data_IF_776183732124
#
_entry.id   IF_776183732124
#
_cell.length_a   1.000
_cell.length_b   1.000
_cell.length_c   1.000
_cell.angle_alpha   90.00
_cell.angle_beta   90.00
_cell.angle_gamma   90.00
#
_symmetry.space_group_name_H-M   'P 1'
#
loop_
_entity.id
_entity.type
_entity.pdbx_description
1 polymer ?
#
# COMPACT_ATOMS: atom_id res chain seq x y z
N UNK A 1 -12.95 -35.95 -19.15
CA UNK A 1 -11.80 -34.80 -19.55
C UNK A 1 -11.78 -33.82 -18.12
N UNK A 2 -10.86 -33.94 -17.06
CA UNK A 2 -10.75 -33.10 -16.15
C UNK A 2 -10.30 -31.63 -16.62
N UNK A 3 -11.47 -30.57 -16.42
CA UNK A 3 -11.63 -29.40 -16.64
C UNK A 3 -10.18 -28.84 -15.78
N UNK A 4 -9.07 -28.65 -16.16
CA UNK A 4 -7.60 -27.93 -15.85
C UNK A 4 -8.22 -26.26 -15.76
N UNK A 5 -8.33 -25.58 -14.95
CA UNK A 5 -8.75 -24.24 -14.54
C UNK A 5 -7.55 -23.61 -15.57
N UNK A 6 -7.80 -22.18 -16.12
CA UNK A 6 -6.76 -21.64 -16.57
C UNK A 6 -5.44 -20.92 -16.39
N UNK A 7 -5.85 -20.95 -14.90
CA UNK A 7 -4.97 -20.82 -13.91
C UNK A 7 -3.12 -21.76 -14.34
N UNK A 8 -3.63 -22.93 -14.44
CA UNK A 8 -2.25 -23.50 -14.91
C UNK A 8 -1.98 -23.82 -16.18
N UNK A 9 -1.49 -22.97 -16.97
CA UNK A 9 -1.59 -22.00 -18.40
C UNK A 9 -0.87 -20.68 -18.06
N UNK A 10 -0.98 -20.08 -17.09
CA UNK A 10 -0.13 -18.62 -16.53
C UNK A 10 1.11 -18.88 -16.29
N UNK A 11 2.20 -17.77 -17.00
CA UNK A 11 3.80 -18.44 -17.12
C UNK A 11 4.44 -18.19 -15.67
N UNK A 12 3.86 -17.89 -15.02
CA UNK A 12 4.54 -17.94 -13.53
C UNK A 12 3.65 -18.95 -13.22
N UNK A 13 2.98 -19.91 -12.88
CA UNK A 13 2.14 -20.56 -12.09
C UNK A 13 3.35 -21.53 -11.59
N UNK A 14 4.50 -22.05 -12.42
CA UNK A 14 5.35 -22.91 -12.19
C UNK A 14 6.18 -22.39 -10.84
N UNK A 15 6.18 -20.97 -10.23
CA UNK A 15 7.05 -20.44 -9.05
C UNK A 15 5.89 -20.34 -7.88
N UNK A 16 4.68 -20.83 -8.12
CA UNK A 16 3.46 -20.96 -7.04
C UNK A 16 3.94 -21.92 -6.34
N UNK A 17 4.59 -21.45 -5.11
CA UNK A 17 5.05 -22.66 -4.19
C UNK A 17 3.37 -22.80 -3.42
N UNK A 18 2.02 -22.40 -3.59
CA UNK A 18 1.11 -22.65 -3.07
C UNK A 18 -0.27 -22.41 -3.71
N UNK A 19 -0.13 -23.76 -4.76
CA UNK A 19 -1.28 -23.59 -6.00
C UNK A 19 -2.71 -22.88 -5.22
N UNK A 20 -2.92 -23.14 -4.23
CA UNK A 20 -4.65 -22.73 -3.61
C UNK A 20 -4.57 -21.15 -3.64
N UNK A 21 -3.01 -20.28 -3.64
CA UNK A 21 -2.87 -19.06 -3.42
C UNK A 21 -3.07 -18.22 -5.40
N UNK A 22 -4.76 -18.27 -5.12
CA UNK A 22 -4.71 -17.43 -6.50
C UNK A 22 -4.31 -16.21 -6.72
N UNK A 23 -3.20 -16.23 -7.82
CA UNK A 23 -3.15 -14.41 -8.27
C UNK A 23 -2.60 -13.61 -7.13
N UNK A 24 -1.19 -14.32 -6.04
CA UNK A 24 -0.48 -13.45 -5.72
C UNK A 24 -0.37 -11.97 -6.13
N UNK A 25 0.13 -11.98 -7.54
CA UNK A 25 0.65 -10.56 -8.17
C UNK A 25 -0.55 -9.35 -7.85
N UNK A 26 -1.73 -10.04 -8.29
CA UNK A 26 -3.15 -8.90 -7.87
C UNK A 26 -3.23 -8.95 -6.52
N UNK A 27 -3.17 -9.75 -5.45
CA UNK A 27 -2.99 -9.61 -4.26
C UNK A 27 -2.59 -8.65 -3.46
N UNK A 28 -0.99 -9.02 -4.03
CA UNK A 28 0.07 -8.22 -3.37
C UNK A 28 0.08 -6.82 -3.65
N UNK A 29 -0.43 -6.75 -5.38
CA UNK A 29 -0.99 -5.29 -5.97
C UNK A 29 -1.88 -4.45 -5.41
N UNK A 30 -2.95 -5.21 -4.68
CA UNK A 30 -4.12 -4.50 -3.84
C UNK A 30 -4.11 -3.84 -2.75
N UNK A 31 -2.94 -5.03 -1.96
CA UNK A 31 -2.21 -4.65 -0.67
C UNK A 31 -1.66 -3.61 -1.03
N UNK A 32 -0.52 -3.13 -2.05
CA UNK A 32 0.36 -2.07 -2.05
C UNK A 32 -0.54 -0.94 -2.26
N UNK A 33 -1.44 -1.10 -3.25
CA UNK A 33 -2.10 -0.08 -3.52
C UNK A 33 -2.95 0.60 -2.56
N UNK A 34 -3.35 -0.54 -1.29
CA UNK A 34 -4.32 0.41 -0.76
C UNK A 34 -3.35 1.25 0.31
N UNK A 35 -2.17 0.14 1.02
CA UNK A 35 -1.32 0.51 1.58
C UNK A 35 -0.85 2.12 1.09
N UNK A 36 -0.49 2.46 0.03
CA UNK A 36 -0.03 3.73 -0.62
C UNK A 36 -1.40 4.57 -0.09
N UNK A 37 -2.25 4.53 -0.78
CA UNK A 37 -3.33 4.98 -0.63
C UNK A 37 -3.99 5.73 0.94
N UNK A 38 -3.33 4.45 1.93
CA UNK A 38 -3.41 4.73 3.48
C UNK A 38 -2.51 6.15 3.83
N UNK A 39 -1.29 5.53 3.47
CA UNK A 39 -0.51 6.71 3.92
C UNK A 39 -0.06 7.64 3.06
N UNK A 40 -0.62 7.93 1.82
CA UNK A 40 -0.69 9.48 1.41
C UNK A 40 -2.26 10.20 1.52
N UNK A 41 -2.94 9.32 2.28
CA UNK A 41 -4.28 10.03 2.66
C UNK A 41 -5.24 10.21 1.65
N UNK A 42 -5.11 9.18 0.15
CA UNK A 42 -6.03 9.66 -0.73
C UNK A 42 -7.52 9.03 -0.46
N UNK A 43 -8.25 9.61 0.36
CA UNK A 43 -9.92 8.93 0.84
C UNK A 43 -10.76 8.72 -0.84
N UNK A 44 -9.93 8.81 -1.35
CA UNK A 44 -11.12 8.20 -2.71
C UNK A 44 -10.93 7.09 -2.93
N UNK A 45 -9.69 6.28 -2.54
CA UNK A 45 -9.33 4.63 -3.16
C UNK A 45 -8.59 4.14 -1.78
N UNK A 46 -8.37 4.58 -0.93
CA UNK A 46 -8.21 4.46 0.63
C UNK A 46 -9.37 3.38 0.81
N UNK A 47 -8.98 2.26 1.33
CA UNK A 47 -10.01 1.48 2.40
C UNK A 47 -10.62 1.99 3.71
N UNK A 48 -9.59 2.65 4.00
CA UNK A 48 -9.94 3.82 5.53
C UNK A 48 -11.54 4.86 5.46
N UNK A 49 -12.29 4.34 5.25
CA UNK A 49 -13.71 4.93 4.71
C UNK A 49 -14.26 5.13 6.05
N UNK A 50 -15.66 6.31 5.82
CA UNK A 50 -16.35 6.55 6.69
C UNK A 50 -16.69 5.19 7.16
N UNK A 51 -17.49 4.89 6.07
CA UNK A 51 -18.26 3.18 7.15
C UNK A 51 -17.24 2.77 8.35
N UNK A 52 -15.75 2.23 7.56
CA UNK A 52 -14.91 1.64 8.62
C UNK A 52 -14.57 2.39 9.70
N UNK A 53 -14.69 3.48 9.68
CA UNK A 53 -14.35 3.96 10.74
C UNK A 53 -15.61 3.98 11.67
N UNK A 54 -16.99 4.03 11.86
CA UNK A 54 -18.01 3.76 12.02
C UNK A 54 -18.02 2.16 13.04
N UNK A 55 -17.33 1.36 11.97
CA UNK A 55 -17.51 0.22 12.51
C UNK A 55 -16.57 0.24 13.68
N UNK A 56 -15.53 0.41 14.15
CA UNK A 56 -14.16 1.23 14.70
C UNK A 56 -14.97 1.38 15.92
N UNK A 57 -16.22 2.61 15.89
CA UNK A 57 -16.82 3.64 16.79
C UNK A 57 -17.81 1.98 17.84
N UNK A 58 -18.45 1.44 16.87
CA UNK A 58 -19.40 0.52 17.13
C UNK A 58 -18.79 -0.52 17.93
N UNK A 59 -17.63 -0.89 17.92
CA UNK A 59 -16.54 -2.07 18.27
C UNK A 59 -16.40 -0.92 19.64
N UNK A 60 -16.36 -0.03 20.04
CA UNK A 60 -15.51 0.81 21.05
C UNK A 60 -13.83 0.39 20.60
N UNK A 61 -13.47 0.52 19.58
CA UNK A 61 -12.21 1.04 19.27
C UNK A 61 -11.05 1.80 19.25
N UNK A 62 -10.08 2.31 19.59
CA UNK A 62 -9.60 3.43 18.40
C UNK A 62 -9.90 5.01 18.56
N UNK A 63 -10.30 5.07 19.73
CA UNK A 63 -11.28 6.75 20.11
C UNK A 63 -10.88 7.54 19.00
N UNK A 64 -9.37 7.99 19.13
CA UNK A 64 -8.56 8.46 18.49
C UNK A 64 -8.65 8.81 17.29
N UNK A 65 -9.67 7.70 15.86
CA UNK A 65 -9.71 7.68 14.30
C UNK A 65 -11.69 8.14 14.15
N UNK A 66 -11.84 7.98 15.20
CA UNK A 66 -13.34 8.01 15.46
C UNK A 66 -13.69 9.42 14.44
N UNK A 67 -15.00 9.31 13.66
CA UNK A 67 -15.51 10.04 12.76
C UNK A 67 -16.52 11.40 13.81
N UNK A 68 -15.64 12.92 13.26
CA UNK A 68 -16.41 13.67 14.43
C UNK A 68 -17.28 14.53 13.60
N UNK A 69 -18.28 15.22 13.83
CA UNK A 69 -19.22 15.61 13.43
C UNK A 69 -18.67 17.65 13.72
N UNK A 70 -18.25 18.38 12.64
CA UNK A 70 -18.19 19.50 12.74
C UNK A 70 -19.21 20.69 12.81
N UNK A 71 -19.16 21.48 12.92
CA UNK A 71 -19.99 22.48 13.32
C UNK A 71 -21.05 22.73 12.06
N UNK A 72 -20.31 22.48 10.75
CA UNK A 72 -21.03 22.85 9.51
C UNK A 72 -21.95 21.48 8.52
N UNK A 73 -21.84 20.71 9.84
CA UNK A 73 -22.64 19.28 9.55
C UNK A 73 -21.99 18.03 8.79
N UNK A 74 -20.68 18.79 8.22
CA UNK A 74 -19.99 17.76 7.35
C UNK A 74 -18.96 16.98 8.35
N UNK A 75 -18.76 15.20 8.24
CA UNK A 75 -18.47 14.16 8.57
C UNK A 75 -16.64 14.68 8.50
N UNK A 76 -15.81 14.53 9.50
CA UNK A 76 -14.53 15.06 9.55
C UNK A 76 -13.60 13.75 10.32
N UNK A 77 -13.19 12.86 9.18
CA UNK A 77 -12.02 12.07 9.29
C UNK A 77 -10.83 12.63 9.96
N UNK A 78 -10.56 12.55 11.33
CA UNK A 78 -9.32 12.13 11.77
C UNK A 78 -7.92 11.53 10.85
N UNK A 79 -6.60 12.33 10.52
CA UNK A 79 -5.87 11.36 10.14
C UNK A 79 -5.30 10.57 10.78
N UNK A 80 -4.71 9.38 10.05
CA UNK A 80 -4.11 8.27 10.75
C UNK A 80 -2.89 8.28 11.27
N UNK A 81 -2.45 7.44 12.18
CA UNK A 81 -0.72 7.78 12.52
C UNK A 81 -0.11 7.28 11.66
N UNK A 82 -0.42 6.87 10.63
CA UNK A 82 0.71 6.25 9.76
C UNK A 82 0.06 7.14 8.22
N UNK A 83 -0.57 8.55 8.23
CA UNK A 83 -0.75 9.27 7.51
C UNK A 83 0.27 9.64 7.21
N UNK A 84 0.72 10.29 6.08
CA UNK A 84 2.23 11.38 5.79
C UNK A 84 1.86 12.84 5.54
N UNK A 85 2.57 13.37 6.73
CA UNK A 85 2.72 14.87 6.51
C UNK A 85 3.10 15.77 4.74
N UNK A 86 2.44 16.73 4.67
CA UNK A 86 2.69 17.40 3.49
C UNK A 86 4.74 17.10 2.88
N UNK A 87 5.45 17.34 4.42
CA UNK A 87 6.98 17.21 4.11
C UNK A 87 7.68 15.72 3.84
N UNK A 88 6.61 14.81 4.44
CA UNK A 88 6.78 13.64 3.90
C UNK A 88 6.32 12.70 2.94
N UNK A 89 5.45 13.25 2.38
CA UNK A 89 4.64 13.36 1.15
C UNK A 89 5.61 13.52 0.00
N UNK A 90 6.39 15.22 -0.29
CA UNK A 90 7.39 15.22 -1.20
C UNK A 90 8.58 14.35 -1.09
N UNK A 91 9.03 13.97 0.15
CA UNK A 91 10.03 13.45 0.67
C UNK A 91 10.03 12.05 -0.44
N UNK A 92 8.62 11.31 -0.16
CA UNK A 92 8.38 9.85 -0.90
C UNK A 92 8.11 10.02 -2.09
N UNK A 93 7.56 11.18 -2.80
CA UNK A 93 7.45 11.35 -4.14
C UNK A 93 8.88 11.28 -4.72
N UNK A 94 10.04 12.35 -4.43
CA UNK A 94 11.09 12.47 -4.79
C UNK A 94 11.90 11.10 -4.95
N UNK A 95 12.03 10.37 -3.57
CA UNK A 95 12.39 8.80 -3.83
C UNK A 95 11.61 8.34 -4.87
N UNK A 96 10.40 8.47 -5.09
CA UNK A 96 9.57 7.04 -6.03
C UNK A 96 9.69 7.50 -7.23
N UNK A 97 10.56 8.67 -7.32
CA UNK A 97 10.48 9.59 -8.89
C UNK A 97 12.55 8.63 -9.12
N UNK A 98 12.84 8.91 -8.30
CA UNK A 98 14.54 8.28 -7.91
C UNK A 98 14.51 6.84 -7.98
N UNK A 99 13.35 6.41 -7.80
CA UNK A 99 13.19 4.69 -7.81
C UNK A 99 13.22 4.54 -9.27
N UNK A 100 12.20 5.17 -9.39
CA UNK A 100 11.56 4.67 -11.03
C UNK A 100 12.55 5.32 -12.19
N UNK A 101 13.54 6.31 -12.19
CA UNK A 101 14.71 6.78 -12.76
C UNK A 101 15.85 5.82 -12.81
N UNK A 102 15.95 5.07 -11.39
CA UNK A 102 16.92 3.93 -11.78
C UNK A 102 16.59 3.30 -11.64
N UNK A 103 15.12 2.40 -12.03
CA UNK A 103 14.91 0.96 -12.26
C UNK A 103 15.06 0.85 -14.22
N UNK A 104 14.78 2.15 -15.10
CA UNK A 104 15.13 2.73 -16.32
C UNK A 104 16.93 2.57 -16.26
N UNK A 105 17.33 3.54 -15.30
CA UNK A 105 18.79 3.17 -15.74
C UNK A 105 20.05 1.96 -15.14
N UNK A 106 19.30 0.89 -14.31
CA UNK A 106 20.35 -0.05 -13.54
C UNK A 106 19.76 -1.52 -13.86
N UNK A 107 20.38 -2.24 -14.85
CA UNK A 107 20.14 -3.52 -14.29
C UNK A 107 21.24 -3.76 -12.72
N UNK A 108 20.79 -4.02 -11.79
CA UNK A 108 21.21 -4.32 -10.53
C UNK A 108 21.83 -3.65 -9.19
N UNK A 109 21.05 -4.07 -8.75
CA UNK A 109 21.37 -4.15 -6.84
C UNK A 109 22.50 -2.52 -6.48
N UNK A 110 21.90 -1.67 -5.84
CA UNK A 110 22.08 -1.21 -4.74
C UNK A 110 21.51 0.35 -4.47
N UNK A 111 20.37 0.20 -3.87
CA UNK A 111 20.41 1.28 -2.69
C UNK A 111 19.15 0.61 -1.11
N UNK A 112 19.42 0.13 -1.00
CA UNK A 112 18.37 -0.10 0.18
C UNK A 112 18.97 0.00 1.62
N UNK A 113 20.60 0.66 1.91
CA UNK A 113 21.25 0.67 2.89
C UNK A 113 21.10 1.89 3.29
N UNK A 114 20.79 3.64 3.04
CA UNK A 114 21.07 4.64 3.92
C UNK A 114 20.32 5.04 4.01
N UNK A 115 18.51 5.37 3.39
CA UNK A 115 17.51 6.51 3.13
C UNK A 115 15.92 6.60 4.22
N UNK A 116 16.22 5.95 4.75
CA UNK A 116 14.90 7.30 5.91
C UNK A 116 14.72 6.17 7.04
N UNK A 117 15.49 7.19 8.23
CA UNK A 117 15.21 6.87 9.66
C UNK A 117 13.17 6.95 10.14
N UNK A 118 12.47 7.46 9.48
CA UNK A 118 11.26 7.75 9.25
C UNK A 118 11.05 5.80 8.68
N UNK A 119 10.33 5.11 9.57
CA UNK A 119 9.60 3.56 9.73
C UNK A 119 8.65 4.04 8.66
N UNK A 120 7.60 5.68 8.63
CA UNK A 120 6.70 4.99 7.52
C UNK A 120 7.10 4.75 6.08
N UNK A 121 8.41 5.54 5.83
CA UNK A 121 8.74 5.77 4.56
C UNK A 121 9.78 4.48 4.41
N UNK A 122 10.53 4.19 4.81
CA UNK A 122 11.46 2.56 5.00
C UNK A 122 10.54 1.69 4.88
N UNK A 123 8.76 0.98 5.44
CA UNK A 123 8.04 0.37 4.84
C UNK A 123 7.79 0.76 3.37
N UNK A 124 7.62 1.68 3.20
CA UNK A 124 6.82 2.26 1.90
C UNK A 124 7.97 1.77 0.64
N UNK A 125 9.20 2.23 0.65
CA UNK A 125 10.00 1.46 -0.14
C UNK A 125 10.71 0.53 -0.32
N UNK A 126 10.50 -0.39 1.06
CA UNK A 126 11.20 -1.42 0.99
C UNK A 126 9.86 -2.56 0.05
N UNK A 127 8.86 -2.09 0.20
CA UNK A 127 7.76 -2.96 -0.73
C UNK A 127 7.65 -2.54 -1.98
N UNK A 128 8.10 -1.23 -2.40
CA UNK A 128 7.69 -1.09 -3.81
C UNK A 128 9.36 -1.95 -4.10
N UNK A 129 10.08 -2.15 -3.60
CA UNK A 129 11.45 -3.08 -4.19
C UNK A 129 10.54 -4.13 -4.11
N UNK A 130 9.90 -5.05 -3.63
CA UNK A 130 9.13 -6.54 -3.64
C UNK A 130 8.60 -6.54 -4.72
N UNK A 131 7.53 -5.01 -5.11
CA UNK A 131 6.55 -5.18 -6.24
C UNK A 131 7.38 -5.18 -7.55
N UNK A 132 7.81 -4.20 -7.41
CA UNK A 132 9.05 -3.89 -8.43
C UNK A 132 10.29 -5.29 -9.27
N UNK A 133 10.81 -5.88 -8.53
CA UNK A 133 11.43 -6.25 -8.64
C UNK A 133 11.63 -7.72 -8.04
N UNK A 134 10.60 -8.73 -8.56
CA UNK A 134 10.28 -9.72 -8.92
C UNK A 134 10.01 -9.65 -10.40
N UNK A 135 11.05 -10.78 -10.61
CA UNK A 135 11.51 -11.32 -12.72
C UNK A 135 10.22 -11.32 -13.20
#
# INVERSE_FOLDING_TARGET
MEKKSIFFNLPYWEYNLVRHNLDVMHIEKNVCDNLIYALLGLGKKSKDTVKARLDLKEMNIRLALWPQQRASGRTYLPPTYFTMSPKEKRLFYEKMLSFHMAMHLISRVAFANETCQDSKLMIAMLYCKNFFLLP
#
